data_IF_762667382909
#
_entry.id   IF_762667382909
#
_cell.length_a   1.000
_cell.length_b   1.000
_cell.length_c   1.000
_cell.angle_alpha   90.00
_cell.angle_beta   90.00
_cell.angle_gamma   90.00
#
_symmetry.space_group_name_H-M   'P 1'
#
loop_
_entity.id
_entity.type
_entity.pdbx_description
1 polymer ?
#
# COMPACT_ATOMS: atom_id res chain seq x y z
N UNK A 1 -23.03 -16.14 10.36
CA UNK A 1 -23.19 -14.80 9.53
C UNK A 1 -21.77 -13.90 11.01
N UNK A 2 -20.96 -13.64 10.78
CA UNK A 2 -20.23 -12.49 11.21
C UNK A 2 -20.73 -11.36 11.58
N UNK A 3 -21.15 -10.82 12.33
CA UNK A 3 -21.15 -9.53 12.45
C UNK A 3 -20.11 -8.46 11.98
N UNK A 4 -20.62 -7.82 11.10
CA UNK A 4 -19.24 -6.71 10.31
C UNK A 4 -19.66 -5.73 10.77
N UNK A 5 -19.30 -5.12 12.05
CA UNK A 5 -19.49 -3.96 12.57
C UNK A 5 -18.48 -2.86 12.28
N UNK A 6 -19.05 -2.22 11.87
CA UNK A 6 -18.47 -0.81 10.96
C UNK A 6 -18.85 0.04 11.87
N UNK A 7 -18.37 0.88 12.48
CA UNK A 7 -17.92 2.07 13.42
C UNK A 7 -17.15 2.96 13.13
N UNK A 8 -18.18 4.37 12.64
CA UNK A 8 -17.43 5.85 12.37
C UNK A 8 -17.07 6.46 13.61
N UNK A 9 -16.16 6.24 14.23
CA UNK A 9 -15.30 6.80 15.82
C UNK A 9 -14.67 8.24 15.99
N UNK A 10 -14.89 9.28 16.93
CA UNK A 10 -14.32 9.82 17.15
C UNK A 10 -13.05 10.01 17.53
N UNK A 11 -11.71 10.65 17.31
CA UNK A 11 -10.30 9.74 17.45
C UNK A 11 -10.39 9.45 18.80
N UNK A 12 -10.17 10.99 20.10
CA UNK A 12 -9.84 10.65 20.75
C UNK A 12 -9.78 9.98 22.10
N UNK A 13 -11.18 9.25 21.79
CA UNK A 13 -12.16 8.23 22.89
C UNK A 13 -11.55 7.20 21.94
N UNK A 14 -11.09 6.76 20.95
CA UNK A 14 -10.59 5.29 20.34
C UNK A 14 -9.53 5.27 20.42
N UNK A 15 -8.29 5.74 20.80
CA UNK A 15 -7.33 4.87 21.08
C UNK A 15 -7.21 4.39 22.05
N UNK A 16 -8.03 4.88 23.19
CA UNK A 16 -7.96 3.73 24.36
C UNK A 16 -8.96 2.82 24.73
N UNK A 17 -9.71 3.15 23.53
CA UNK A 17 -10.95 1.86 23.42
C UNK A 17 -10.26 1.01 22.73
N UNK A 18 -9.55 1.08 21.20
CA UNK A 18 -8.92 0.23 20.29
C UNK A 18 -8.25 -0.93 21.49
N UNK A 19 -7.70 -0.53 22.77
CA UNK A 19 -6.76 -1.67 23.29
C UNK A 19 -7.37 -2.18 23.73
N UNK A 20 -8.76 -2.13 24.29
CA UNK A 20 -9.47 -3.08 24.79
C UNK A 20 -10.39 -4.19 23.85
N UNK A 21 -10.21 -4.09 22.62
CA UNK A 21 -10.67 -4.74 21.15
C UNK A 21 -9.91 -5.88 20.96
N UNK A 22 -9.70 -6.55 22.09
CA UNK A 22 -8.56 -7.77 21.86
C UNK A 22 -9.07 -8.78 21.00
N UNK A 23 -10.52 -8.94 20.60
CA UNK A 23 -11.23 -10.18 19.74
C UNK A 23 -11.68 -9.52 18.46
N UNK A 24 -11.79 -8.14 18.19
CA UNK A 24 -11.73 -7.57 16.87
C UNK A 24 -11.28 -8.45 15.94
N UNK A 25 -12.10 -8.26 14.81
CA UNK A 25 -11.70 -9.47 13.84
C UNK A 25 -11.55 -8.22 11.88
N UNK A 26 -12.55 -7.16 12.17
CA UNK A 26 -12.35 -6.60 11.36
C UNK A 26 -12.41 -5.09 11.62
N UNK A 27 -11.83 -4.04 11.14
CA UNK A 27 -11.49 -3.06 11.54
C UNK A 27 -11.14 -2.02 10.25
N UNK A 28 -12.12 -0.99 10.20
CA UNK A 28 -12.38 -0.10 8.98
C UNK A 28 -12.25 1.22 9.54
N UNK A 29 -10.86 1.81 9.00
CA UNK A 29 -10.67 3.22 9.64
C UNK A 29 -10.21 4.04 8.13
N UNK A 30 -11.35 5.20 8.83
CA UNK A 30 -11.51 6.17 7.67
C UNK A 30 -11.41 7.48 8.40
N UNK A 31 -10.31 8.30 7.58
CA UNK A 31 -11.01 9.91 8.29
C UNK A 31 -10.60 9.76 10.04
N UNK A 32 -9.47 9.16 10.37
CA UNK A 32 -8.82 9.53 11.86
C UNK A 32 -7.82 10.72 11.73
N UNK A 33 -8.25 11.86 12.20
CA UNK A 33 -7.26 13.06 12.40
C UNK A 33 -6.75 12.70 13.84
N UNK A 34 -5.44 11.89 13.73
CA UNK A 34 -4.61 11.55 14.80
C UNK A 34 -3.67 12.38 14.27
N UNK A 35 -3.63 13.58 15.66
CA UNK A 35 -2.46 13.85 16.09
C UNK A 35 -1.56 13.17 16.59
N UNK A 36 0.09 13.52 16.46
CA UNK A 36 1.18 12.83 16.75
C UNK A 36 0.76 12.36 18.14
N UNK A 37 0.58 11.37 18.46
CA UNK A 37 0.67 10.42 19.76
C UNK A 37 1.50 9.60 20.07
N UNK A 38 2.17 9.61 20.97
CA UNK A 38 3.31 8.55 20.66
C UNK A 38 2.80 7.07 21.20
N UNK A 39 1.25 6.47 20.68
CA UNK A 39 0.92 5.54 21.56
C UNK A 39 1.08 4.34 20.36
N UNK A 40 1.71 3.03 20.92
CA UNK A 40 1.69 1.83 20.18
C UNK A 40 0.70 0.92 20.23
N UNK A 41 -0.41 0.69 19.23
CA UNK A 41 -1.40 -0.36 19.31
C UNK A 41 -1.20 -1.27 18.87
N UNK A 42 -1.41 -2.19 19.30
CA UNK A 42 -1.36 -3.51 18.87
C UNK A 42 -2.26 -4.64 19.23
N UNK A 43 -2.41 -5.10 17.80
CA UNK A 43 -3.43 -5.88 17.61
C UNK A 43 -3.24 -7.15 17.20
N UNK A 44 -2.39 -8.39 17.99
CA UNK A 44 -2.01 -9.24 17.37
C UNK A 44 -2.91 -10.97 17.15
N UNK A 45 -4.27 -10.07 17.98
CA UNK A 45 -5.47 -11.38 16.96
C UNK A 45 -6.16 -10.94 15.99
N UNK A 46 -5.96 -9.79 15.59
CA UNK A 46 -6.80 -8.95 14.84
C UNK A 46 -6.14 -9.56 13.35
N UNK A 47 -7.53 -10.37 12.52
CA UNK A 47 -7.96 -11.29 11.58
C UNK A 47 -8.21 -10.15 10.18
N UNK A 48 -7.87 -8.79 10.57
CA UNK A 48 -8.46 -7.74 9.27
C UNK A 48 -7.56 -8.17 8.39
N UNK A 49 -8.42 -8.07 7.35
CA UNK A 49 -8.01 -9.03 5.96
C UNK A 49 -7.53 -7.34 5.23
N UNK A 50 -8.01 -6.45 5.97
CA UNK A 50 -8.23 -4.93 4.72
C UNK A 50 -7.87 -3.69 5.19
N UNK A 51 -7.12 -2.92 5.68
CA UNK A 51 -6.61 -1.68 6.12
C UNK A 51 -6.94 -0.74 5.33
N UNK A 52 -7.61 0.32 4.98
CA UNK A 52 -7.88 1.32 4.74
C UNK A 52 -7.15 2.73 5.07
N UNK A 53 -6.16 3.47 4.29
CA UNK A 53 -5.04 4.50 5.45
C UNK A 53 -5.71 5.56 4.04
N UNK A 54 -6.09 6.88 4.85
CA UNK A 54 -6.30 7.92 4.00
C UNK A 54 -4.92 8.97 4.15
N UNK A 55 -4.82 9.67 3.11
CA UNK A 55 -3.45 10.61 2.87
C UNK A 55 -2.94 11.52 4.20
N UNK A 56 -4.04 11.95 5.11
CA UNK A 56 -3.70 12.43 5.90
C UNK A 56 -2.85 11.54 7.44
N UNK A 57 -3.10 10.34 7.21
CA UNK A 57 -3.22 9.53 8.90
C UNK A 57 -2.31 8.63 8.62
N UNK A 58 -0.91 8.77 7.88
CA UNK A 58 0.22 8.00 8.17
C UNK A 58 0.83 8.29 9.24
N UNK A 59 0.79 8.91 9.91
CA UNK A 59 1.38 8.86 11.64
C UNK A 59 0.86 7.27 12.04
N UNK A 60 -0.60 7.06 11.34
CA UNK A 60 -1.32 5.91 12.37
C UNK A 60 -0.72 4.50 12.08
N UNK A 61 0.10 4.79 10.83
CA UNK A 61 0.93 3.83 10.63
C UNK A 61 2.09 3.25 11.68
N UNK A 62 2.30 4.17 11.97
CA UNK A 62 3.43 4.58 12.93
C UNK A 62 3.25 3.50 14.47
N UNK A 63 1.55 3.85 14.47
CA UNK A 63 1.07 3.30 15.97
C UNK A 63 1.02 1.95 15.89
N UNK A 64 0.52 1.61 14.49
CA UNK A 64 0.07 -0.16 14.49
C UNK A 64 1.06 -0.87 14.25
N UNK A 65 0.25 -2.11 14.75
CA UNK A 65 0.95 -3.30 15.04
C UNK A 65 0.49 -4.38 14.57
N UNK A 66 0.50 -5.09 13.17
CA UNK A 66 -0.54 -5.75 12.94
C UNK A 66 -0.27 -7.38 12.04
N UNK A 67 0.22 -8.09 12.91
CA UNK A 67 0.89 -9.31 12.08
C UNK A 67 -0.01 -10.41 11.22
N UNK A 68 -1.38 -10.17 10.89
CA UNK A 68 -2.09 -10.54 10.53
C UNK A 68 -2.74 -10.04 9.59
N UNK A 69 -2.25 -8.72 8.91
CA UNK A 69 -2.78 -8.14 7.82
C UNK A 69 -2.06 -8.42 6.62
N UNK A 70 -3.59 -8.58 5.14
CA UNK A 70 -3.26 -9.24 4.66
C UNK A 70 -3.28 -8.54 3.18
N UNK A 71 -4.00 -7.13 3.45
CA UNK A 71 -4.17 -6.50 2.59
C UNK A 71 -4.39 -4.73 2.94
N UNK A 72 -3.32 -4.20 2.47
CA UNK A 72 -3.14 -2.86 2.94
C UNK A 72 -3.46 -1.76 1.56
N UNK A 73 -4.48 -0.79 1.58
CA UNK A 73 -5.17 -0.11 1.03
C UNK A 73 -4.98 1.32 1.04
N UNK A 74 -3.90 2.25 0.50
CA UNK A 74 -3.50 3.70 0.70
C UNK A 74 -4.60 4.31 -0.23
N UNK A 75 -5.34 5.32 0.42
CA UNK A 75 -6.09 6.63 -0.40
C UNK A 75 -5.56 7.75 -0.44
N UNK A 76 -4.88 8.59 -1.48
CA UNK A 76 -4.30 9.96 -1.76
C UNK A 76 -5.79 10.50 -1.69
N UNK A 77 -5.75 11.71 -0.77
CA UNK A 77 -6.79 12.44 -1.58
C UNK A 77 -5.90 13.82 -2.31
N UNK A 78 -6.07 13.98 -3.69
CA UNK A 78 -4.82 14.29 -4.53
C UNK A 78 -4.76 15.69 -4.69
N UNK A 79 -3.97 15.97 -3.51
CA UNK A 79 -3.75 17.47 -3.04
C UNK A 79 -2.41 17.76 -3.56
N UNK A 80 -2.64 18.50 -4.59
CA UNK A 80 -1.63 19.58 -5.59
C UNK A 80 -0.39 19.80 -4.85
N UNK A 81 -0.83 19.76 -2.97
CA UNK A 81 0.21 21.03 -2.50
C UNK A 81 1.13 20.09 -1.70
N UNK A 82 2.06 19.40 -2.47
CA UNK A 82 3.31 19.27 -2.08
C UNK A 82 4.30 18.45 -0.34
N UNK A 83 3.18 17.47 -0.59
CA UNK A 83 2.89 16.56 0.86
C UNK A 83 4.19 15.40 0.62
N UNK A 84 5.36 14.99 1.27
CA UNK A 84 6.00 14.51 1.17
C UNK A 84 5.49 12.71 1.53
N UNK A 85 4.91 12.26 0.49
CA UNK A 85 4.56 11.08 -0.33
C UNK A 85 6.22 9.65 0.77
N UNK A 86 7.29 10.59 0.92
CA UNK A 86 8.33 9.59 1.07
C UNK A 86 7.82 9.07 2.79
N UNK A 87 7.27 10.14 3.34
CA UNK A 87 7.23 9.84 4.57
C UNK A 87 5.62 8.42 4.36
N UNK A 88 4.99 8.29 3.45
CA UNK A 88 4.32 7.05 3.67
C UNK A 88 4.99 5.62 3.28
N UNK A 89 5.66 6.07 2.27
CA UNK A 89 7.02 4.65 2.56
C UNK A 89 7.98 4.05 3.22
N UNK A 90 7.71 5.54 4.18
CA UNK A 90 8.64 5.54 5.26
C UNK A 90 8.02 4.40 6.42
N UNK A 91 6.46 5.34 6.61
CA UNK A 91 5.70 4.37 7.35
C UNK A 91 5.51 3.18 7.14
N UNK A 92 5.30 2.78 5.63
CA UNK A 92 5.07 1.40 5.43
C UNK A 92 6.12 0.43 5.75
N UNK A 93 7.41 0.90 5.30
CA UNK A 93 8.60 -0.08 5.85
C UNK A 93 8.60 0.15 7.24
N UNK A 94 8.34 0.78 8.49
CA UNK A 94 7.88 0.63 9.76
C UNK A 94 7.38 -0.11 10.20
N UNK A 95 6.29 0.02 9.55
CA UNK A 95 4.98 -0.57 9.77
C UNK A 95 4.96 -2.29 9.58
N UNK A 96 6.04 -2.77 8.48
CA UNK A 96 6.85 -4.15 8.47
C UNK A 96 7.06 -4.44 9.44
N UNK A 97 8.49 -3.31 9.46
CA UNK A 97 9.66 -4.04 10.38
C UNK A 97 8.73 -4.59 11.75
N UNK A 98 8.12 -3.99 12.36
CA UNK A 98 7.14 -3.85 13.33
C UNK A 98 6.45 -5.32 13.56
N UNK A 99 5.69 -5.29 12.45
CA UNK A 99 4.33 -5.94 12.13
C UNK A 99 5.03 -7.65 11.75
N UNK A 100 5.81 -7.36 10.90
CA UNK A 100 6.25 -8.82 10.06
C UNK A 100 5.36 -9.35 9.20
N UNK A 101 4.45 -8.70 8.69
CA UNK A 101 3.02 -9.15 8.03
C UNK A 101 3.41 -9.75 6.71
N UNK A 102 3.10 -10.62 5.78
CA UNK A 102 2.84 -11.64 5.06
C UNK A 102 1.81 -10.78 4.05
N UNK A 103 2.03 -9.80 4.02
CA UNK A 103 1.04 -8.81 3.08
C UNK A 103 0.90 -9.55 1.34
N UNK A 104 -0.12 -9.86 1.25
CA UNK A 104 -0.60 -9.95 -0.10
C UNK A 104 -0.90 -9.06 -1.21
N UNK A 105 -1.65 -8.08 -0.76
CA UNK A 105 -2.20 -7.44 -1.57
C UNK A 105 -1.56 -5.75 -1.07
N UNK A 106 -1.49 -4.63 -1.95
CA UNK A 106 -1.23 -3.80 -1.97
C UNK A 106 -2.04 -2.29 -2.96
N UNK A 107 -2.50 -1.86 -2.27
CA UNK A 107 -3.65 -0.91 -3.14
C UNK A 107 -2.96 0.50 -2.97
N UNK A 108 -3.09 1.37 -4.46
CA UNK A 108 -2.51 2.86 -4.02
C UNK A 108 -3.72 3.17 -4.80
N UNK A 109 -4.13 4.31 -4.17
CA UNK A 109 -5.45 4.86 -4.85
C UNK A 109 -5.25 6.85 -4.69
N UNK A 110 -5.53 7.27 -5.89
CA UNK A 110 -5.66 8.72 -5.84
C UNK A 110 -4.24 9.76 -5.31
N UNK A 111 -3.01 8.94 -5.62
CA UNK A 111 -1.78 9.77 -5.29
C UNK A 111 -1.47 10.44 -7.01
N UNK A 112 -1.00 11.76 -6.55
CA UNK A 112 -0.57 12.17 -7.47
C UNK A 112 1.06 13.20 -7.22
N UNK A 113 1.84 12.43 -7.99
CA UNK A 113 3.44 12.99 -7.70
C UNK A 113 3.59 13.60 -8.86
N UNK A 114 4.38 14.96 -8.96
CA UNK A 114 5.32 15.24 -9.82
C UNK A 114 6.18 14.75 -10.75
N UNK A 115 6.78 13.81 -9.55
CA UNK A 115 8.30 13.43 -9.64
C UNK A 115 8.11 11.42 -9.73
N UNK A 116 8.03 11.38 -11.22
CA UNK A 116 7.53 9.78 -11.12
C UNK A 116 8.86 9.22 -11.39
N UNK A 117 10.24 9.04 -11.41
CA UNK A 117 11.23 8.36 -11.05
C UNK A 117 11.26 8.05 -9.69
N UNK A 118 11.42 9.18 -8.79
CA UNK A 118 11.10 8.94 -7.20
C UNK A 118 9.93 8.76 -6.46
N UNK A 119 8.98 8.57 -7.16
CA UNK A 119 7.81 7.36 -6.51
C UNK A 119 8.16 5.74 -7.05
N UNK A 120 8.54 5.45 -8.11
CA UNK A 120 8.96 4.41 -8.61
C UNK A 120 10.07 3.71 -7.99
N UNK A 121 10.82 4.72 -7.92
CA UNK A 121 12.17 4.17 -6.85
C UNK A 121 11.41 3.80 -5.38
N UNK A 122 10.58 4.70 -4.80
CA UNK A 122 10.05 4.41 -3.58
C UNK A 122 9.06 3.69 -3.52
N UNK A 123 8.27 2.57 -4.38
CA UNK A 123 7.40 2.12 -4.74
C UNK A 123 7.71 0.76 -4.96
N UNK A 124 9.07 0.66 -5.61
CA UNK A 124 9.84 -0.70 -5.74
C UNK A 124 10.64 -0.47 -4.46
N UNK A 125 11.44 -0.02 -3.89
CA UNK A 125 11.89 -0.56 -2.66
C UNK A 125 10.67 -0.98 -1.53
N UNK A 126 9.75 -0.25 -1.65
CA UNK A 126 8.02 -0.54 -0.45
C UNK A 126 7.95 -1.59 -1.10
N UNK A 127 7.73 -2.63 -2.08
CA UNK A 127 7.18 -3.38 -2.51
C UNK A 127 8.40 -5.20 -2.25
N UNK A 128 9.58 -4.18 -2.36
CA UNK A 128 11.21 -5.29 -2.10
C UNK A 128 11.06 -6.00 -0.61
N UNK A 129 9.93 -5.23 0.41
CA UNK A 129 10.07 -5.56 1.68
C UNK A 129 8.53 -6.49 1.67
N UNK A 130 7.66 -6.84 0.51
CA UNK A 130 6.65 -7.86 1.25
C UNK A 130 7.00 -8.91 0.28
N UNK A 131 8.15 -9.41 0.39
CA UNK A 131 7.97 -11.13 -0.41
C UNK A 131 6.98 -12.03 -0.94
N UNK A 132 5.57 -11.65 -0.19
CA UNK A 132 4.95 -12.40 -0.11
C UNK A 132 3.44 -11.50 -1.20
N UNK A 133 3.96 -10.26 -2.06
CA UNK A 133 3.01 -9.79 -2.43
C UNK A 133 2.51 -10.33 -3.85
N UNK A 134 1.18 -10.85 -3.53
CA UNK A 134 0.86 -11.59 -4.95
C UNK A 134 -0.37 -10.40 -5.84
N UNK A 135 -0.89 -9.27 -5.29
CA UNK A 135 -1.80 -8.08 -5.60
C UNK A 135 -1.11 -6.87 -5.60
N UNK A 136 -0.83 -5.90 -6.53
CA UNK A 136 -0.74 -4.64 -6.97
C UNK A 136 -1.52 -3.85 -7.56
N UNK A 137 -2.56 -3.00 -6.70
CA UNK A 137 -3.01 -2.33 -7.65
C UNK A 137 -2.64 -0.42 -7.48
N UNK A 138 -2.42 0.08 -8.84
CA UNK A 138 -2.24 1.79 -8.51
C UNK A 138 -3.63 1.82 -9.45
N UNK A 139 -4.71 2.75 -8.50
CA UNK A 139 -6.00 3.42 -8.95
C UNK A 139 -5.41 4.80 -9.26
N UNK A 140 -5.65 5.58 -10.45
CA UNK A 140 -5.69 7.35 -10.30
C UNK A 140 -4.51 7.60 -10.03
N UNK A 141 -3.35 6.84 -10.33
CA UNK A 141 -1.81 7.46 -9.87
C UNK A 141 -1.08 7.84 -11.14
N UNK A 142 -0.57 8.97 -10.73
CA UNK A 142 0.91 9.66 -11.44
C UNK A 142 1.97 8.99 -11.59
N UNK A 143 1.91 8.28 -12.46
CA UNK A 143 2.93 7.20 -12.97
C UNK A 143 3.63 7.42 -14.23
N UNK A 144 5.15 7.38 -14.17
CA UNK A 144 5.31 6.37 -15.61
C UNK A 144 5.59 5.00 -15.72
N UNK A 145 4.46 4.30 -16.46
CA UNK A 145 4.55 2.89 -16.76
C UNK A 145 5.05 2.34 -16.81
N UNK A 146 6.21 3.02 -17.79
CA UNK A 146 7.73 2.16 -18.48
C UNK A 146 8.47 1.95 -17.54
N UNK A 147 9.05 2.91 -16.84
CA UNK A 147 9.52 2.95 -15.57
C UNK A 147 9.54 2.02 -14.49
N UNK A 148 7.94 2.00 -14.30
CA UNK A 148 7.48 1.16 -13.14
C UNK A 148 7.55 -0.56 -13.83
N UNK A 149 7.57 -0.71 -14.55
CA UNK A 149 7.60 -1.97 -15.44
C UNK A 149 8.98 -2.51 -15.51
N UNK A 150 9.82 -1.75 -16.25
CA UNK A 150 11.22 -2.00 -16.04
C UNK A 150 11.48 -1.95 -14.73
N UNK A 151 11.36 -1.32 -13.69
CA UNK A 151 12.12 -1.74 -12.62
C UNK A 151 11.47 -2.70 -11.96
N UNK A 152 9.79 -3.42 -11.87
CA UNK A 152 9.36 -4.67 -11.70
C UNK A 152 10.11 -5.94 -12.16
N UNK A 153 10.73 -5.82 -13.48
CA UNK A 153 10.91 -6.66 -14.47
C UNK A 153 12.39 -6.86 -14.26
N UNK A 154 13.10 -5.65 -14.08
CA UNK A 154 14.43 -5.60 -14.77
C UNK A 154 15.23 -5.15 -13.22
N UNK A 155 15.89 -6.22 -12.69
CA UNK A 155 16.75 -5.80 -11.71
C UNK A 155 18.34 -6.88 -12.04
N UNK A 156 19.49 -5.66 -12.23
CA UNK A 156 20.70 -6.18 -12.09
C UNK A 156 21.39 -7.12 -11.58
N UNK A 157 21.26 -8.53 -11.57
CA UNK A 157 21.89 -9.66 -10.60
C UNK A 157 20.80 -10.53 -10.23
N UNK A 158 19.55 -10.53 -11.12
CA UNK A 158 18.59 -11.56 -11.04
C UNK A 158 17.84 -12.11 -9.59
N UNK A 159 17.86 -10.86 -8.89
CA UNK A 159 16.24 -11.72 -7.32
C UNK A 159 15.11 -10.26 -8.23
N UNK A 160 13.97 -11.07 -8.80
CA UNK A 160 12.98 -10.43 -9.14
C UNK A 160 12.26 -9.96 -7.96
N UNK A 161 12.25 -8.61 -8.00
CA UNK A 161 11.50 -7.97 -6.78
C UNK A 161 9.80 -8.36 -6.08
N UNK A 162 8.71 -9.46 -7.47
CA UNK A 162 8.14 -9.52 -7.30
C UNK A 162 7.68 -11.10 -7.64
N UNK A 163 8.18 -12.44 -7.11
CA UNK A 163 8.27 -13.30 -7.69
C UNK A 163 7.08 -14.32 -7.46
N UNK A 164 6.17 -13.70 -6.57
CA UNK A 164 4.58 -13.88 -6.63
C UNK A 164 3.80 -13.16 -6.90
N UNK A 165 4.40 -12.29 -7.69
CA UNK A 165 2.89 -11.23 -8.40
C UNK A 165 2.19 -11.79 -9.00
N UNK A 166 0.79 -12.37 -9.34
CA UNK A 166 -0.12 -13.05 -10.16
C UNK A 166 -1.28 -11.66 -10.53
N UNK A 167 -1.19 -10.42 -9.73
CA UNK A 167 -2.14 -9.55 -10.23
C UNK A 167 -1.12 -8.11 -10.41
N UNK A 168 -1.44 -7.42 -12.01
CA UNK A 168 -1.36 -5.77 -11.37
C UNK A 168 -2.18 -5.05 -12.07
N UNK A 169 -2.75 -3.89 -11.20
CA UNK A 169 -4.21 -3.36 -11.57
C UNK A 169 -3.07 -1.89 -12.35
N UNK A 170 -2.85 -1.41 -13.22
CA UNK A 170 -2.39 -0.02 -13.79
C UNK A 170 -3.62 0.58 -14.20
N UNK A 171 -4.23 1.93 -13.87
CA UNK A 171 -4.89 3.12 -14.05
C UNK A 171 -4.67 4.07 -13.45
N UNK A 172 -4.11 4.99 -14.71
CA UNK A 172 -3.53 5.89 -14.41
C UNK A 172 -4.54 7.35 -14.71
N UNK A 173 -4.03 8.39 -14.19
CA UNK A 173 -4.80 9.69 -14.66
C UNK A 173 -5.24 9.54 -16.11
N UNK A 174 -6.42 10.03 -16.42
CA UNK A 174 -6.54 9.97 -17.51
C UNK A 174 -6.02 11.29 -18.65
N UNK A 175 -4.91 11.82 -17.94
CA UNK A 175 -4.59 12.61 -18.57
C UNK A 175 -3.11 12.76 -19.12
N UNK A 176 -3.23 10.87 -18.73
CA UNK A 176 -1.27 10.61 -18.60
C UNK A 176 -1.64 9.35 -19.75
N UNK A 177 -1.39 9.80 -20.93
CA UNK A 177 -1.65 8.74 -22.04
C UNK A 177 -0.27 7.61 -21.67
N UNK A 178 -0.75 6.41 -21.74
CA UNK A 178 -0.13 5.07 -21.39
C UNK A 178 0.84 4.60 -22.95
N UNK A 179 1.31 5.18 -23.24
CA UNK A 179 2.28 4.63 -24.33
C UNK A 179 3.69 4.14 -23.59
N UNK A 180 2.72 2.38 -23.52
CA UNK A 180 3.85 1.11 -23.21
C UNK A 180 4.92 0.99 -24.68
N UNK A 181 6.43 0.72 -24.03
CA UNK A 181 7.03 1.14 -25.42
C UNK A 181 6.98 -0.65 -25.78
N UNK A 182 7.22 -0.94 -27.17
CA UNK A 182 6.67 -2.37 -27.67
C UNK A 182 8.08 -3.32 -27.07
N UNK A 183 9.12 -2.75 -26.64
CA UNK A 183 9.93 -4.01 -26.21
C UNK A 183 8.93 -4.26 -24.72
N UNK A 184 9.13 -2.99 -23.68
CA UNK A 184 8.18 -3.41 -22.23
C UNK A 184 6.39 -4.44 -22.53
N UNK A 185 6.19 -4.31 -23.48
CA UNK A 185 4.87 -4.99 -23.81
C UNK A 185 5.37 -6.58 -24.53
N UNK A 186 6.47 -6.81 -24.63
CA UNK A 186 6.73 -7.84 -25.05
C UNK A 186 7.52 -8.55 -23.65
N UNK A 187 8.08 -8.07 -23.02
CA UNK A 187 8.82 -8.66 -21.91
C UNK A 187 7.44 -8.92 -20.53
N UNK A 188 6.42 -7.92 -20.43
CA UNK A 188 5.45 -8.18 -19.73
C UNK A 188 4.47 -9.34 -20.26
N UNK A 189 4.39 -9.47 -21.28
CA UNK A 189 3.49 -10.59 -21.88
C UNK A 189 4.51 -12.14 -21.69
N UNK A 190 5.23 -11.99 -22.24
CA UNK A 190 6.21 -13.15 -21.92
C UNK A 190 6.19 -13.70 -20.48
N UNK A 191 6.23 -12.60 -19.63
CA UNK A 191 6.76 -13.24 -17.68
C UNK A 191 4.95 -13.14 -17.40
N UNK A 192 3.98 -12.48 -17.52
CA UNK A 192 2.52 -12.73 -16.69
C UNK A 192 1.54 -13.16 -17.64
N UNK A 193 1.97 -12.98 -18.84
CA UNK A 193 0.93 -13.78 -19.39
C UNK A 193 1.22 -15.14 -20.42
N UNK A 194 2.47 -15.45 -20.07
CA UNK A 194 3.01 -16.92 -20.46
C UNK A 194 1.71 -18.02 -21.25
N UNK A 195 1.21 -18.14 -22.41
CA UNK A 195 -0.01 -19.08 -22.87
C UNK A 195 0.48 -19.94 -21.75
N UNK A 196 -0.39 -20.81 -20.68
CA UNK A 196 -0.96 -22.01 -20.32
C UNK A 196 -1.45 -22.45 -21.36
#
# INVERSE_FOLDING_TARGET
MVASTRVRIYPPVFVDSLHAFKSLVNLDIADLPMYHTSITILLPALKQKSLRIAHYDYDFLHCLTLPLLEHLNFWGHGNPYGRDIRKVFLAVADFQRRSATSLSSLTMEDFSWEDAELFTEHLTATIGIFPDLQSLQLHRVRVDVNLLLQALTYSEGSQFLLPKLTYLGLQPYEQYPTYLSGDLKSMAFSRWWSDK
#
